data_IF_191232218361
#
_entry.id   IF_191232218361
#
_cell.length_a   1.000
_cell.length_b   1.000
_cell.length_c   1.000
_cell.angle_alpha   90.00
_cell.angle_beta   90.00
_cell.angle_gamma   90.00
#
_symmetry.space_group_name_H-M   'P 1'
#
loop_
_entity.id
_entity.type
_entity.pdbx_description
1 polymer ?
#
# COMPACT_ATOMS: atom_id res chain seq x y z
N UNK A 1 55.97 -41.90 74.08
CA UNK A 1 55.77 -40.71 74.39
C UNK A 1 54.63 -40.26 73.69
N UNK A 2 53.29 -39.46 73.77
CA UNK A 2 52.24 -38.98 73.49
C UNK A 2 51.76 -39.49 71.91
N UNK A 3 50.33 -39.98 72.25
CA UNK A 3 48.85 -39.34 72.37
C UNK A 3 49.00 -38.63 71.06
N UNK A 4 47.30 -39.04 70.68
CA UNK A 4 46.14 -38.50 70.47
C UNK A 4 45.29 -38.92 69.71
N UNK A 5 43.97 -39.23 70.11
CA UNK A 5 42.90 -38.96 69.85
C UNK A 5 42.17 -39.15 68.27
N UNK A 6 41.21 -39.57 67.81
CA UNK A 6 39.67 -39.10 68.29
C UNK A 6 38.77 -39.57 67.38
N UNK A 7 37.59 -40.02 67.63
CA UNK A 7 36.00 -39.83 67.45
C UNK A 7 35.94 -40.76 66.55
N UNK A 8 35.38 -41.74 66.80
CA UNK A 8 34.56 -42.92 65.76
C UNK A 8 33.04 -42.09 65.65
N UNK A 9 32.25 -41.56 64.18
CA UNK A 9 31.51 -41.53 63.76
C UNK A 9 30.80 -42.17 62.92
N UNK A 10 29.71 -42.55 63.10
CA UNK A 10 28.75 -43.56 62.10
C UNK A 10 27.54 -42.77 61.45
N UNK A 11 27.62 -42.35 60.66
CA UNK A 11 26.84 -41.97 59.47
C UNK A 11 25.95 -42.22 58.80
N UNK A 12 24.53 -43.11 59.21
CA UNK A 12 23.76 -43.93 58.69
C UNK A 12 23.27 -42.80 57.34
N UNK A 13 23.75 -43.07 55.92
CA UNK A 13 22.76 -42.72 54.80
C UNK A 13 21.63 -43.19 54.28
N UNK A 14 20.46 -42.04 54.59
CA UNK A 14 19.57 -42.73 54.81
C UNK A 14 19.06 -42.34 53.43
N UNK A 15 18.99 -43.19 52.38
CA UNK A 15 18.54 -43.13 51.16
C UNK A 15 17.03 -42.24 50.78
N UNK A 16 16.79 -41.24 51.31
CA UNK A 16 15.19 -40.94 50.84
C UNK A 16 15.05 -41.03 49.68
N UNK A 17 14.32 -42.22 49.48
CA UNK A 17 13.25 -42.72 47.88
C UNK A 17 11.86 -41.64 48.22
N UNK A 18 12.42 -40.20 47.21
CA UNK A 18 11.00 -39.53 46.92
C UNK A 18 10.43 -40.31 46.13
N UNK A 19 9.67 -41.16 46.68
CA UNK A 19 8.34 -42.10 45.63
C UNK A 19 7.79 -40.28 45.03
N UNK A 20 7.82 -40.06 43.95
CA UNK A 20 7.16 -39.42 43.12
C UNK A 20 5.33 -40.22 43.04
N UNK A 21 4.73 -39.60 43.42
CA UNK A 21 3.18 -40.18 43.49
C UNK A 21 3.10 -39.43 41.70
N UNK A 22 3.22 -40.54 40.47
CA UNK A 22 2.82 -39.67 39.28
C UNK A 22 0.95 -39.84 39.75
N UNK A 23 0.62 -38.61 39.77
CA UNK A 23 -0.78 -38.61 40.12
C UNK A 23 -1.93 -39.47 38.53
N UNK A 24 -2.46 -39.79 38.63
CA UNK A 24 -3.05 -40.55 37.58
C UNK A 24 -3.87 -39.06 36.58
N UNK A 25 -3.82 -39.47 35.17
CA UNK A 25 -3.51 -38.36 33.94
C UNK A 25 -5.18 -38.38 34.40
N UNK A 26 -5.35 -36.84 34.68
CA UNK A 26 -6.85 -36.36 34.31
C UNK A 26 -7.03 -36.21 32.99
N UNK A 27 -8.51 -36.59 32.89
CA UNK A 27 -9.05 -36.02 31.29
C UNK A 27 -9.35 -34.70 31.40
N UNK A 28 -8.99 -33.93 29.99
CA UNK A 28 -9.98 -32.53 29.61
C UNK A 28 -10.77 -32.56 29.14
N UNK A 29 -11.89 -32.21 29.50
CA UNK A 29 -13.25 -31.63 28.57
C UNK A 29 -13.23 -30.87 27.31
N UNK A 30 -12.33 -30.47 26.95
CA UNK A 30 -12.36 -29.61 25.86
C UNK A 30 -10.58 -28.92 25.47
N UNK A 31 -10.44 -29.35 24.42
CA UNK A 31 -8.54 -29.63 23.83
C UNK A 31 -8.78 -28.59 22.47
N UNK A 32 -7.68 -27.76 22.47
CA UNK A 32 -7.57 -27.09 21.06
C UNK A 32 -6.51 -27.74 21.10
N UNK A 33 -6.21 -27.92 19.71
CA UNK A 33 -4.54 -28.26 18.85
C UNK A 33 -4.24 -27.45 17.88
N UNK A 34 -2.79 -26.91 17.18
CA UNK A 34 -2.54 -26.60 16.51
C UNK A 34 -2.14 -27.62 15.18
N UNK A 35 -1.53 -28.60 15.77
CA UNK A 35 -0.68 -29.64 14.84
C UNK A 35 -2.10 -30.79 14.46
N UNK A 36 -1.47 -31.60 13.52
CA UNK A 36 -2.05 -32.71 12.61
C UNK A 36 -2.56 -33.87 13.57
N UNK A 37 -1.86 -34.25 14.61
CA UNK A 37 -2.26 -34.89 15.76
C UNK A 37 -1.94 -34.52 16.95
N UNK A 38 -2.90 -35.10 17.72
CA UNK A 38 -3.74 -34.81 19.49
C UNK A 38 -2.65 -36.00 19.99
N UNK A 39 -1.74 -35.20 20.59
CA UNK A 39 -1.17 -36.11 22.14
C UNK A 39 -1.83 -36.23 23.49
N UNK A 40 -1.26 -37.06 24.05
CA UNK A 40 -1.55 -37.25 25.11
C UNK A 40 -1.73 -36.02 26.12
N UNK A 41 -0.28 -34.75 26.03
CA UNK A 41 -0.14 -33.38 26.91
C UNK A 41 -2.09 -32.79 26.75
N UNK A 42 -1.86 -33.04 25.23
CA UNK A 42 -3.19 -32.28 24.64
C UNK A 42 -4.69 -32.68 25.18
N UNK A 43 -4.75 -33.93 25.62
CA UNK A 43 -5.93 -34.31 25.72
C UNK A 43 -5.88 -34.68 27.53
N UNK A 44 -4.74 -35.32 28.30
CA UNK A 44 -4.52 -35.21 30.03
C UNK A 44 -4.11 -33.89 30.11
N UNK A 45 -4.19 -33.84 31.74
CA UNK A 45 -3.70 -33.42 32.72
C UNK A 45 -2.45 -34.28 33.30
N UNK A 46 -1.05 -34.07 33.42
CA UNK A 46 -0.33 -34.81 34.50
C UNK A 46 -0.10 -35.75 33.33
N UNK A 47 0.04 -35.79 32.14
CA UNK A 47 0.02 -37.00 31.21
C UNK A 47 2.17 -37.41 31.21
N UNK A 48 2.69 -36.70 32.14
CA UNK A 48 3.95 -37.77 32.27
C UNK A 48 4.81 -37.59 31.20
N UNK A 49 5.28 -38.94 31.27
CA UNK A 49 7.01 -39.34 29.98
C UNK A 49 5.68 -39.66 28.97
N UNK A 50 4.94 -39.61 28.85
CA UNK A 50 4.09 -40.18 27.77
C UNK A 50 3.59 -39.20 26.52
N UNK A 51 3.63 -37.82 27.23
CA UNK A 51 3.16 -36.28 27.30
C UNK A 51 2.72 -36.07 25.33
N UNK A 52 4.08 -36.04 25.00
CA UNK A 52 4.24 -35.74 23.44
C UNK A 52 4.01 -37.42 22.41
N UNK A 53 2.93 -38.01 22.95
CA UNK A 53 2.38 -39.64 22.54
C UNK A 53 1.54 -39.12 21.61
N UNK A 54 1.72 -39.38 20.34
CA UNK A 54 0.33 -39.06 19.29
C UNK A 54 -0.56 -40.55 19.57
N UNK A 55 -1.89 -39.63 20.14
CA UNK A 55 -3.69 -40.31 20.34
C UNK A 55 -3.80 -40.54 18.90
N UNK A 56 -4.46 -39.32 18.68
CA UNK A 56 -5.40 -38.95 17.46
C UNK A 56 -5.03 -38.19 16.87
N UNK A 57 -5.88 -38.36 15.47
CA UNK A 57 -5.76 -37.39 14.16
C UNK A 57 -6.90 -36.68 14.92
N UNK A 58 -6.11 -35.07 14.67
CA UNK A 58 -6.92 -33.83 15.06
C UNK A 58 -7.77 -33.28 13.74
N UNK A 59 -9.01 -32.79 13.92
CA UNK A 59 -9.67 -32.60 12.88
C UNK A 59 -8.87 -31.43 11.91
N UNK A 60 -10.10 -30.85 10.70
CA UNK A 60 -10.03 -30.17 9.86
C UNK A 60 -9.20 -28.71 10.31
N UNK A 61 -8.42 -27.80 10.11
CA UNK A 61 -8.15 -26.67 10.86
C UNK A 61 -9.88 -26.10 10.50
N UNK A 62 -9.69 -25.29 12.09
CA UNK A 62 -11.02 -24.49 12.33
C UNK A 62 -11.94 -25.12 12.53
N UNK A 63 -12.05 -26.37 12.64
CA UNK A 63 -13.59 -27.40 12.77
C UNK A 63 -12.85 -28.26 14.08
N UNK A 64 -13.99 -28.46 14.68
CA UNK A 64 -14.12 -29.07 15.78
C UNK A 64 -14.63 -30.61 15.74
N UNK A 65 -13.74 -31.66 16.09
CA UNK A 65 -14.54 -33.10 16.39
C UNK A 65 -14.79 -32.80 17.69
N UNK A 66 -15.78 -34.47 17.95
CA UNK A 66 -16.06 -35.31 19.06
C UNK A 66 -15.54 -36.09 19.24
N UNK A 67 -14.56 -36.51 20.50
CA UNK A 67 -14.52 -38.30 20.34
C UNK A 67 -14.86 -38.34 21.93
N UNK A 68 -15.64 -39.96 22.11
CA UNK A 68 -16.62 -40.76 22.81
C UNK A 68 -15.55 -41.38 23.58
N UNK A 69 -15.60 -41.15 25.04
CA UNK A 69 -14.64 -41.89 26.20
C UNK A 69 -14.58 -43.43 25.74
N UNK A 70 -14.94 -43.92 25.20
CA UNK A 70 -14.68 -45.24 24.64
C UNK A 70 -13.09 -45.70 23.94
N UNK A 71 -13.64 -44.50 22.94
CA UNK A 71 -12.83 -44.48 21.73
C UNK A 71 -10.90 -44.25 22.95
N UNK A 72 -11.41 -42.98 23.57
CA UNK A 72 -10.15 -42.11 24.36
C UNK A 72 -9.71 -43.60 25.05
N UNK A 73 -10.47 -44.13 26.04
CA UNK A 73 -9.77 -45.49 26.52
C UNK A 73 -9.32 -46.18 25.39
N UNK A 74 -9.76 -46.72 24.77
CA UNK A 74 -9.13 -48.04 23.55
C UNK A 74 -7.99 -47.39 23.12
N UNK A 75 -7.85 -45.80 22.59
CA UNK A 75 -6.80 -45.69 22.14
C UNK A 75 -5.88 -44.71 23.20
N UNK A 76 -5.98 -44.74 24.60
CA UNK A 76 -5.03 -44.46 25.29
C UNK A 76 -4.42 -45.33 26.17
N UNK A 77 -4.82 -47.02 26.32
CA UNK A 77 -4.43 -48.30 26.20
C UNK A 77 -3.30 -48.65 25.62
N UNK A 78 -3.19 -47.80 23.71
CA UNK A 78 -2.49 -48.55 23.07
C UNK A 78 -1.49 -48.03 23.14
N UNK A 79 -1.41 -46.92 24.12
CA UNK A 79 0.08 -45.65 24.50
C UNK A 79 0.46 -45.87 25.89
N UNK A 80 -0.51 -47.18 26.55
CA UNK A 80 0.01 -47.72 27.86
C UNK A 80 -0.45 -46.88 29.20
N UNK A 81 -1.23 -45.71 28.60
CA UNK A 81 -2.60 -45.50 29.69
C UNK A 81 -3.71 -46.27 29.66
N UNK A 82 -3.82 -47.10 30.76
CA UNK A 82 -4.65 -47.85 31.47
C UNK A 82 -5.71 -47.61 32.39
N UNK A 83 -5.05 -46.38 33.15
CA UNK A 83 -6.32 -45.58 34.24
C UNK A 83 -6.22 -43.98 33.95
N UNK A 84 -7.50 -43.63 34.38
CA UNK A 84 -7.23 -42.37 33.89
C UNK A 84 -8.07 -41.67 34.70
N UNK A 85 -8.66 -40.17 35.04
CA UNK A 85 -9.79 -39.59 36.00
C UNK A 85 -10.33 -39.05 34.81
N UNK A 86 -11.60 -39.64 34.50
CA UNK A 86 -12.32 -38.87 33.76
C UNK A 86 -13.27 -38.04 34.17
N UNK A 87 -13.71 -37.84 35.31
CA UNK A 87 -14.00 -36.80 36.10
C UNK A 87 -15.38 -36.40 35.19
N UNK A 88 -16.11 -37.18 35.32
CA UNK A 88 -17.65 -37.55 34.47
C UNK A 88 -17.64 -37.21 33.21
N UNK A 89 -16.86 -37.01 32.41
CA UNK A 89 -16.57 -36.33 30.86
C UNK A 89 -17.19 -37.68 30.27
N UNK A 90 -17.86 -37.78 29.04
CA UNK A 90 -18.52 -38.97 28.34
C UNK A 90 -18.01 -38.45 27.08
N UNK A 91 -17.73 -37.53 26.49
CA UNK A 91 -17.13 -37.00 25.56
C UNK A 91 -16.32 -36.10 25.54
N UNK A 92 -15.00 -35.74 24.64
CA UNK A 92 -13.94 -35.17 24.79
C UNK A 92 -14.24 -33.56 23.18
N UNK A 93 -14.42 -32.70 23.48
CA UNK A 93 -14.03 -31.62 22.02
C UNK A 93 -12.79 -31.21 21.45
N UNK A 94 -12.46 -31.42 20.74
CA UNK A 94 -11.41 -31.53 20.26
C UNK A 94 -11.34 -30.26 19.09
N UNK A 95 -10.66 -28.98 19.19
CA UNK A 95 -10.82 -28.10 18.33
C UNK A 95 -9.14 -28.03 17.75
N UNK A 96 -9.43 -27.87 16.44
CA UNK A 96 -8.38 -27.21 15.81
C UNK A 96 -8.40 -25.73 15.76
N UNK A 97 -7.47 -25.15 16.00
CA UNK A 97 -7.18 -24.01 15.65
C UNK A 97 -6.69 -23.61 14.18
N UNK A 98 -7.82 -22.81 13.45
CA UNK A 98 -7.52 -22.11 12.03
C UNK A 98 -7.59 -20.84 11.99
N UNK A 99 -6.87 -20.27 11.18
CA UNK A 99 -6.70 -18.88 10.36
C UNK A 99 -7.42 -19.12 8.77
N UNK A 100 -8.18 -18.10 8.67
CA UNK A 100 -8.91 -18.37 7.51
C UNK A 100 -7.98 -17.30 6.58
N UNK A 101 -7.87 -17.90 5.27
CA UNK A 101 -7.32 -17.14 4.10
C UNK A 101 -7.91 -16.94 3.18
N UNK A 102 -8.53 -15.93 2.91
CA UNK A 102 -9.39 -15.47 2.06
C UNK A 102 -9.03 -14.28 1.24
N UNK A 103 -9.76 -14.41 -0.04
CA UNK A 103 -9.00 -13.42 -1.36
C UNK A 103 -8.89 -12.21 -1.44
N UNK A 104 -8.95 -11.34 -0.32
CA UNK A 104 -8.69 -10.32 0.29
C UNK A 104 -7.56 -10.03 1.14
N UNK A 105 -7.26 -11.08 1.78
CA UNK A 105 -5.82 -11.86 2.52
C UNK A 105 -4.93 -11.88 1.03
N UNK A 106 -5.49 -12.61 0.29
CA UNK A 106 -4.14 -12.68 -0.70
C UNK A 106 -4.24 -11.29 -1.95
N UNK A 107 -4.98 -10.66 -2.13
CA UNK A 107 -5.01 -9.26 -3.01
C UNK A 107 -4.22 -8.62 -2.57
N UNK A 108 -4.35 -8.38 -0.83
CA UNK A 108 -3.41 -7.46 -0.41
C UNK A 108 -2.13 -7.93 -0.43
N UNK A 109 -1.72 -9.06 -0.47
CA UNK A 109 -0.46 -9.52 -0.29
C UNK A 109 0.05 -9.31 -1.98
N UNK A 110 -0.41 -9.57 -2.80
CA UNK A 110 0.09 -9.10 -4.09
C UNK A 110 -0.06 -7.44 -4.57
N UNK A 111 -0.86 -7.07 -3.65
CA UNK A 111 -0.38 -5.50 -4.09
C UNK A 111 0.50 -5.20 -2.83
N UNK A 112 0.65 -5.64 -2.03
CA UNK A 112 2.19 -5.28 -1.11
C UNK A 112 3.24 -5.77 -1.87
N UNK A 113 3.48 -7.05 -2.33
CA UNK A 113 4.41 -7.23 -3.53
C UNK A 113 4.88 -6.11 -4.69
N UNK A 114 3.73 -5.77 -5.75
CA UNK A 114 3.49 -5.26 -6.75
C UNK A 114 4.35 -3.80 -6.53
N UNK A 115 3.83 -3.11 -5.07
CA UNK A 115 4.04 -1.58 -4.55
C UNK A 115 5.72 -1.67 -4.12
N UNK A 116 6.47 -3.23 -3.55
CA UNK A 116 7.62 -3.42 -3.02
C UNK A 116 8.47 -3.30 -4.42
N UNK A 117 8.04 -4.01 -5.10
CA UNK A 117 8.93 -4.05 -6.42
C UNK A 117 8.74 -2.71 -7.50
N UNK A 118 8.25 -1.81 -6.95
CA UNK A 118 8.31 -0.57 -7.98
C UNK A 118 7.37 -0.26 -8.66
N UNK A 119 6.37 -1.73 -8.85
CA UNK A 119 5.44 -1.62 -10.51
C UNK A 119 4.13 -0.85 -10.11
N UNK A 120 3.80 -0.43 -8.66
CA UNK A 120 2.78 0.71 -8.64
C UNK A 120 3.11 1.56 -7.96
N UNK A 121 3.16 2.78 -8.73
CA UNK A 121 3.50 3.87 -7.84
C UNK A 121 2.63 4.60 -7.59
N UNK A 122 3.05 6.07 -6.63
CA UNK A 122 2.04 6.25 -5.73
C UNK A 122 1.19 7.23 -6.66
N UNK A 123 -0.05 7.57 -6.36
CA UNK A 123 -1.66 7.95 -6.94
C UNK A 123 -1.84 6.89 -8.22
N UNK A 124 -1.72 5.61 -8.30
CA UNK A 124 -2.36 4.67 -9.23
C UNK A 124 -3.09 3.62 -8.54
N UNK A 125 -4.28 4.45 -9.03
CA UNK A 125 -5.49 2.94 -8.34
C UNK A 125 -5.11 1.93 -9.28
N UNK A 126 -5.19 0.60 -8.10
CA UNK A 126 -5.15 -0.58 -8.77
C UNK A 126 -6.29 -1.85 -8.19
N UNK A 127 -6.57 -2.85 -9.39
CA UNK A 127 -7.64 -3.30 -8.92
C UNK A 127 -7.12 -5.13 -9.39
N UNK A 128 -7.22 -6.03 -8.62
CA UNK A 128 -7.07 -7.36 -8.43
C UNK A 128 -8.65 -7.80 -8.98
N UNK A 129 -8.23 -9.16 -10.03
CA UNK A 129 -9.28 -9.82 -10.05
C UNK A 129 -8.65 -11.18 -10.32
N UNK A 130 -8.99 -12.25 -9.75
CA UNK A 130 -8.56 -13.57 -10.54
C UNK A 130 -9.40 -13.89 -10.72
N UNK A 131 -8.54 -15.01 -11.53
CA UNK A 131 -9.47 -15.81 -12.77
C UNK A 131 -10.35 -16.63 -12.30
N UNK A 132 -10.44 -17.06 -11.24
CA UNK A 132 -11.28 -17.56 -10.63
C UNK A 132 -11.98 -17.24 -8.88
N UNK A 133 -12.83 -17.85 -8.91
CA UNK A 133 -13.37 -17.52 -7.31
C UNK A 133 -12.54 -18.50 -6.00
N UNK A 134 -11.88 -18.01 -5.23
CA UNK A 134 -11.28 -18.64 -4.18
C UNK A 134 -11.90 -18.85 -2.94
N UNK A 135 -12.38 -20.05 -2.64
CA UNK A 135 -12.89 -20.45 -1.33
C UNK A 135 -11.78 -20.22 -0.06
N UNK A 136 -12.57 -19.60 0.77
CA UNK A 136 -12.00 -19.40 2.06
C UNK A 136 -11.04 -20.57 2.46
N UNK A 137 -9.86 -20.87 2.57
CA UNK A 137 -8.73 -21.69 3.08
C UNK A 137 -8.61 -21.36 4.38
N UNK A 138 -8.95 -23.01 5.15
CA UNK A 138 -8.65 -22.80 7.07
C UNK A 138 -7.46 -23.36 6.90
N UNK A 139 -6.43 -22.43 7.76
CA UNK A 139 -5.16 -22.97 7.91
C UNK A 139 -4.63 -23.45 9.19
N UNK A 140 -4.19 -24.37 9.73
CA UNK A 140 -3.72 -24.25 11.21
C UNK A 140 -2.18 -24.08 11.17
N UNK A 141 -1.63 -22.91 11.91
CA UNK A 141 -0.33 -22.42 11.64
C UNK A 141 -0.18 -21.60 12.89
N UNK A 142 1.11 -21.91 13.55
CA UNK A 142 1.37 -21.00 14.52
C UNK A 142 2.21 -20.04 13.84
N UNK A 143 2.50 -19.46 13.08
CA UNK A 143 3.11 -18.96 12.22
C UNK A 143 2.64 -17.87 11.18
N UNK A 144 2.69 -17.83 10.25
CA UNK A 144 2.82 -17.01 8.76
C UNK A 144 1.67 -18.01 8.07
N UNK A 145 0.28 -17.83 8.35
CA UNK A 145 -0.51 -18.61 7.38
C UNK A 145 -0.79 -18.56 6.22
N UNK A 146 -0.39 -17.42 5.38
CA UNK A 146 0.34 -17.30 3.86
C UNK A 146 0.95 -16.24 3.85
N UNK A 147 2.11 -16.57 2.77
CA UNK A 147 2.92 -15.60 2.21
C UNK A 147 2.92 -16.03 0.56
N UNK A 148 3.38 -15.16 -0.10
CA UNK A 148 3.43 -14.88 -1.69
C UNK A 148 4.79 -15.38 -1.68
N UNK A 149 5.02 -16.60 -2.76
CA UNK A 149 6.45 -16.73 -2.60
C UNK A 149 7.09 -17.07 -4.45
N UNK A 150 6.04 -16.66 -5.29
CA UNK A 150 6.29 -15.90 -6.15
C UNK A 150 5.18 -14.89 -7.08
N UNK A 151 5.56 -14.29 -7.76
CA UNK A 151 4.82 -13.76 -8.61
C UNK A 151 5.47 -13.23 -9.74
N UNK A 152 4.95 -13.80 -10.89
CA UNK A 152 4.90 -13.33 -12.35
C UNK A 152 4.07 -11.97 -12.61
N UNK A 153 4.62 -11.32 -13.34
CA UNK A 153 3.94 -10.04 -14.07
C UNK A 153 4.83 -9.08 -14.92
N UNK A 154 4.01 -9.09 -15.89
CA UNK A 154 5.16 -8.13 -17.26
C UNK A 154 4.35 -6.97 -17.12
N UNK A 155 5.49 -5.58 -17.04
CA UNK A 155 5.10 -4.54 -17.22
C UNK A 155 4.33 -4.39 -18.06
N UNK A 156 3.08 -3.40 -17.54
CA UNK A 156 2.23 -3.20 -19.04
C UNK A 156 1.08 -4.11 -19.21
N UNK A 157 1.36 -5.20 -19.03
CA UNK A 157 0.70 -6.62 -19.18
C UNK A 157 -0.53 -6.45 -18.49
N UNK A 158 -2.07 -7.08 -18.56
CA UNK A 158 -2.88 -7.11 -16.99
C UNK A 158 -2.81 -8.23 -16.98
N UNK A 159 -2.16 -9.49 -17.20
CA UNK A 159 -2.17 -10.67 -16.34
C UNK A 159 -1.06 -10.73 -15.32
N UNK A 160 -1.32 -11.55 -14.42
CA UNK A 160 -0.40 -12.21 -13.77
C UNK A 160 -0.73 -13.34 -13.06
N UNK A 161 0.72 -14.16 -13.23
CA UNK A 161 0.66 -15.27 -12.06
C UNK A 161 1.08 -14.97 -10.73
N UNK A 162 0.11 -15.80 -9.90
CA UNK A 162 0.87 -16.09 -8.50
C UNK A 162 1.04 -17.52 -7.66
N UNK A 163 2.04 -17.50 -7.39
CA UNK A 163 2.23 -18.96 -6.21
C UNK A 163 2.00 -18.12 -4.41
N UNK A 164 1.14 -18.61 -3.60
CA UNK A 164 0.89 -18.60 -2.52
C UNK A 164 1.39 -19.65 -1.90
N UNK A 165 2.09 -19.63 -0.63
CA UNK A 165 2.64 -20.83 0.47
C UNK A 165 1.87 -20.51 1.77
N UNK A 166 1.37 -21.37 2.05
CA UNK A 166 0.24 -21.41 3.23
C UNK A 166 0.49 -22.53 4.19
N UNK A 167 0.07 -22.19 5.41
CA UNK A 167 0.24 -23.44 6.33
C UNK A 167 2.06 -23.54 6.91
N UNK A 168 2.38 -22.67 7.02
CA UNK A 168 4.38 -22.16 6.98
C UNK A 168 4.75 -23.20 5.54
N UNK A 169 4.17 -23.11 4.50
CA UNK A 169 4.88 -23.77 3.76
C UNK A 169 4.47 -25.18 3.09
N UNK A 170 3.66 -25.69 3.72
CA UNK A 170 3.30 -26.82 3.76
C UNK A 170 2.55 -27.74 2.72
N UNK A 171 1.80 -25.95 2.00
CA UNK A 171 0.52 -26.26 0.75
C UNK A 171 0.86 -24.87 0.21
N UNK A 172 0.87 -25.34 -1.06
CA UNK A 172 0.78 -24.34 -2.19
C UNK A 172 -0.68 -24.23 -2.74
N UNK A 173 -0.59 -22.85 -3.15
CA UNK A 173 -1.59 -22.11 -3.71
C UNK A 173 -1.47 -21.49 -4.71
N UNK A 174 -1.58 -21.95 -6.16
CA UNK A 174 -1.29 -21.01 -7.59
C UNK A 174 -2.65 -20.28 -8.34
N UNK A 175 -2.57 -18.94 -8.72
CA UNK A 175 -3.44 -18.37 -8.87
C UNK A 175 -3.33 -17.65 -9.71
N UNK A 176 -4.02 -17.17 -10.69
CA UNK A 176 -3.99 -16.23 -11.99
C UNK A 176 -4.86 -15.13 -11.70
N UNK A 177 -4.61 -14.12 -12.65
CA UNK A 177 -5.23 -12.87 -12.45
C UNK A 177 -5.19 -11.96 -13.27
N UNK A 178 -5.75 -10.15 -13.11
CA UNK A 178 -6.00 -9.60 -14.27
C UNK A 178 -5.54 -8.50 -13.16
N UNK A 179 -4.59 -7.57 -13.54
CA UNK A 179 -4.90 -6.37 -12.96
C UNK A 179 -4.92 -5.29 -13.66
N UNK A 180 -5.34 -3.99 -12.91
CA UNK A 180 -6.51 -3.28 -13.94
C UNK A 180 -5.73 -2.01 -12.71
N UNK A 181 -4.82 -1.52 -13.45
CA UNK A 181 -3.99 0.09 -13.05
C UNK A 181 -4.49 1.26 -14.20
N UNK A 182 -4.93 1.84 -12.89
CA UNK A 182 -5.62 3.20 -13.49
C UNK A 182 -5.12 4.55 -12.65
N UNK A 183 -4.96 6.06 -13.62
CA UNK A 183 -4.44 6.51 -12.64
C UNK A 183 -5.70 7.73 -12.96
N UNK A 184 -5.78 9.12 -12.19
CA UNK A 184 -6.70 10.33 -11.94
C UNK A 184 -5.62 11.29 -12.87
N UNK A 185 -6.38 11.43 -14.00
CA UNK A 185 -5.78 12.51 -14.42
C UNK A 185 -6.98 13.80 -15.08
N UNK A 186 -6.28 14.87 -14.83
CA UNK A 186 -6.83 15.98 -15.33
C UNK A 186 -7.53 16.20 -16.74
N UNK A 187 -8.93 16.11 -16.97
CA UNK A 187 -9.97 16.74 -18.11
C UNK A 187 -10.71 17.77 -17.90
N UNK A 188 -10.61 18.58 -19.35
CA UNK A 188 -11.68 19.67 -18.94
C UNK A 188 -13.02 19.29 -18.54
N UNK A 189 -13.68 19.79 -17.75
CA UNK A 189 -15.32 19.84 -17.30
C UNK A 189 -16.28 20.35 -18.36
N UNK A 190 -15.44 21.30 -18.99
CA UNK A 190 -16.12 21.92 -19.56
C UNK A 190 -16.27 22.56 -21.16
N UNK A 191 -16.85 23.15 -22.57
CA UNK A 191 -16.02 23.69 -23.68
C UNK A 191 -15.56 24.42 -22.87
N UNK A 192 -14.24 24.85 -23.17
CA UNK A 192 -13.61 26.86 -23.27
C UNK A 192 -12.85 27.02 -23.91
N UNK A 193 -12.78 28.24 -24.58
CA UNK A 193 -12.47 29.14 -25.67
C UNK A 193 -10.76 29.31 -25.31
N UNK A 194 -9.86 29.75 -26.20
CA UNK A 194 -8.45 30.17 -26.08
C UNK A 194 -8.81 31.03 -24.98
N UNK A 195 -7.62 31.18 -24.63
CA UNK A 195 -6.95 32.23 -23.40
C UNK A 195 -7.85 31.89 -22.10
N UNK A 196 -9.08 31.40 -21.81
CA UNK A 196 -9.45 30.66 -20.26
C UNK A 196 -8.32 30.67 -19.37
N UNK A 197 -8.52 31.01 -18.41
CA UNK A 197 -7.71 30.63 -17.21
C UNK A 197 -8.44 29.90 -16.55
N UNK A 198 -7.70 28.80 -16.35
CA UNK A 198 -8.13 27.16 -15.66
C UNK A 198 -8.12 27.95 -14.20
N UNK A 199 -9.92 27.66 -13.92
CA UNK A 199 -9.70 27.50 -12.24
C UNK A 199 -9.94 26.17 -12.00
N UNK A 200 -9.83 25.56 -10.69
CA UNK A 200 -10.36 24.33 -10.41
C UNK A 200 -11.52 23.89 -10.90
N UNK A 201 -12.99 24.59 -10.38
CA UNK A 201 -13.82 24.12 -11.07
C UNK A 201 -14.04 23.50 -12.62
N UNK A 202 -13.17 24.16 -13.53
CA UNK A 202 -13.06 23.74 -15.05
C UNK A 202 -11.83 22.39 -14.95
N UNK A 203 -11.70 21.92 -14.22
CA UNK A 203 -10.64 20.80 -13.97
C UNK A 203 -11.74 19.45 -13.65
N UNK A 204 -11.84 18.18 -14.01
CA UNK A 204 -12.04 16.88 -13.28
C UNK A 204 -11.00 16.12 -13.83
N UNK A 205 -10.66 15.32 -12.45
CA UNK A 205 -10.37 13.89 -12.74
C UNK A 205 -11.10 12.66 -12.85
N UNK A 206 -10.30 12.13 -13.73
CA UNK A 206 -11.00 10.82 -14.39
C UNK A 206 -9.93 9.84 -14.61
N UNK A 207 -10.46 8.74 -14.17
CA UNK A 207 -9.39 7.34 -14.06
C UNK A 207 -9.01 6.83 -15.57
N UNK A 208 -7.62 6.62 -16.00
CA UNK A 208 -7.08 6.47 -17.59
C UNK A 208 -6.45 5.65 -16.90
N UNK A 209 -6.34 4.51 -17.63
CA UNK A 209 -5.60 3.37 -17.62
C UNK A 209 -3.84 3.98 -17.40
N UNK A 210 -2.57 3.61 -16.56
CA UNK A 210 -1.37 3.69 -16.34
C UNK A 210 -0.95 3.71 -18.51
N UNK A 211 -0.75 3.07 -18.68
CA UNK A 211 -0.18 2.50 -20.05
C UNK A 211 -0.45 4.30 -21.26
N UNK A 212 -1.79 4.79 -20.98
CA UNK A 212 -2.15 5.59 -22.14
C UNK A 212 -1.66 6.93 -21.22
N UNK A 213 -1.70 6.86 -19.55
CA UNK A 213 -1.19 7.94 -18.87
C UNK A 213 0.20 8.16 -19.03
N UNK A 214 0.73 7.23 -19.28
CA UNK A 214 2.21 7.80 -19.66
C UNK A 214 2.79 7.89 -20.89
N UNK A 215 1.49 7.81 -22.14
CA UNK A 215 1.92 8.24 -23.25
C UNK A 215 1.70 10.17 -22.95
N UNK A 216 0.53 10.02 -22.45
CA UNK A 216 0.49 11.76 -22.39
C UNK A 216 1.20 12.73 -21.46
N UNK A 217 1.85 11.69 -20.37
CA UNK A 217 2.69 12.34 -19.60
C UNK A 217 1.83 13.47 -17.93
N UNK A 218 1.76 12.26 -17.32
CA UNK A 218 1.17 12.79 -16.31
C UNK A 218 1.88 14.82 -15.44
N UNK A 219 0.55 15.39 -15.32
CA UNK A 219 0.78 16.74 -14.68
C UNK A 219 -0.42 16.83 -13.28
N UNK A 220 0.18 17.30 -12.47
CA UNK A 220 -0.54 17.24 -11.28
C UNK A 220 -1.29 18.75 -11.57
N UNK A 221 -2.96 18.81 -10.82
CA UNK A 221 -3.69 19.77 -11.43
C UNK A 221 -3.38 21.41 -11.13
N UNK A 222 -2.63 21.11 -9.85
CA UNK A 222 -1.83 22.57 -9.38
C UNK A 222 -0.98 23.19 -9.92
N UNK A 223 -0.18 22.48 -11.43
CA UNK A 223 0.28 23.00 -12.49
C UNK A 223 -0.56 23.55 -13.34
N UNK A 224 -1.67 23.41 -13.40
CA UNK A 224 -2.48 23.58 -14.88
C UNK A 224 -3.86 24.70 -14.48
N UNK A 225 -3.77 24.75 -13.15
CA UNK A 225 -5.10 26.07 -12.52
C UNK A 225 -3.81 27.38 -11.95
N UNK A 226 -5.10 28.34 -12.62
CA UNK A 226 -4.33 29.41 -12.94
C UNK A 226 -3.61 30.16 -14.29
N UNK A 227 -3.15 28.63 -14.91
CA UNK A 227 -2.76 28.94 -16.22
C UNK A 227 -4.09 28.99 -17.70
N UNK A 228 -3.78 29.55 -18.82
CA UNK A 228 -4.34 29.76 -20.01
C UNK A 228 -4.59 28.68 -20.84
N UNK A 229 -5.61 28.26 -21.10
CA UNK A 229 -5.18 27.49 -22.27
C UNK A 229 -4.68 27.87 -24.04
N UNK A 230 -4.35 27.40 -24.32
CA UNK A 230 -3.60 27.66 -25.58
C UNK A 230 -4.52 27.45 -26.97
N UNK A 231 -5.52 27.23 -27.01
CA UNK A 231 -6.77 26.65 -27.78
C UNK A 231 -7.73 26.76 -27.52
N UNK A 232 -8.68 27.01 -28.37
CA UNK A 232 -10.39 25.96 -27.42
C UNK A 232 -10.26 24.49 -27.50
N UNK A 233 -10.80 24.44 -26.58
CA UNK A 233 -10.66 22.79 -25.78
C UNK A 233 -12.12 22.41 -25.32
N UNK A 234 -12.50 20.89 -25.80
CA UNK A 234 -14.10 20.61 -25.53
C UNK A 234 -13.89 19.94 -24.63
N UNK A 235 -15.21 19.70 -23.48
CA UNK A 235 -15.20 19.20 -21.98
C UNK A 235 -14.61 17.61 -22.39
N UNK A 236 -14.30 17.09 -21.51
CA UNK A 236 -13.89 15.44 -21.12
C UNK A 236 -12.25 15.63 -22.13
N UNK A 237 -11.76 16.61 -22.42
CA UNK A 237 -10.48 16.54 -23.04
C UNK A 237 -9.83 16.74 -21.98
N UNK A 238 -8.57 15.52 -22.34
CA UNK A 238 -7.57 15.41 -21.04
C UNK A 238 -6.28 16.30 -21.31
N UNK A 239 -6.16 17.34 -20.25
CA UNK A 239 -5.32 18.07 -20.01
C UNK A 239 -3.95 17.89 -20.84
N UNK A 240 -3.25 18.36 -20.99
CA UNK A 240 -1.51 18.38 -20.72
C UNK A 240 -0.39 19.95 -20.58
N UNK A 241 0.40 19.55 -19.89
CA UNK A 241 1.30 20.86 -19.84
C UNK A 241 1.37 21.44 -21.40
N UNK A 242 1.49 20.93 -22.05
CA UNK A 242 1.23 21.79 -23.66
C UNK A 242 0.26 22.37 -24.00
N UNK A 243 -0.77 21.93 -23.73
CA UNK A 243 -2.51 22.68 -23.77
C UNK A 243 -2.22 23.99 -22.94
N UNK A 244 -1.45 24.13 -22.08
CA UNK A 244 -2.00 25.54 -21.21
C UNK A 244 -0.76 26.52 -21.08
N UNK A 245 -0.46 27.46 -20.85
CA UNK A 245 0.37 28.72 -20.57
C UNK A 245 0.32 29.66 -19.67
N UNK A 246 1.03 30.47 -19.40
CA UNK A 246 1.30 31.53 -18.34
C UNK A 246 0.00 32.67 -19.23
N UNK A 247 -0.75 32.84 -18.26
CA UNK A 247 -1.81 33.68 -18.80
C UNK A 247 -1.44 35.22 -19.27
N UNK A 248 -1.93 35.32 -20.42
CA UNK A 248 -1.10 37.04 -21.20
C UNK A 248 -1.46 37.85 -20.17
N UNK A 249 -0.68 38.64 -19.66
CA UNK A 249 -0.76 39.83 -18.70
C UNK A 249 -1.18 41.67 -19.70
N UNK A 250 -0.49 41.26 -20.99
CA UNK A 250 -1.06 42.15 -21.99
C UNK A 250 -0.79 41.43 -23.72
N UNK A 251 -1.81 41.59 -24.06
CA UNK A 251 -2.65 41.26 -25.08
C UNK A 251 -1.57 41.77 -26.31
N UNK A 252 -2.21 41.53 -27.85
CA UNK A 252 -1.41 42.27 -29.12
C UNK A 252 -2.74 43.66 -29.40
N UNK A 253 -2.31 44.99 -29.33
CA UNK A 253 -2.77 45.98 -29.64
C UNK A 253 -3.50 46.51 -28.50
N UNK A 254 -3.28 45.89 -27.02
CA UNK A 254 -3.37 46.78 -26.15
C UNK A 254 -3.00 47.91 -25.82
N UNK A 255 -3.51 48.98 -25.29
CA UNK A 255 -3.45 50.01 -25.15
C UNK A 255 -2.46 49.79 -23.42
N UNK A 256 -1.07 50.43 -23.27
CA UNK A 256 0.14 50.28 -22.11
C UNK A 256 0.54 51.35 -22.41
N UNK A 257 0.19 51.76 -20.49
CA UNK A 257 1.54 52.51 -19.81
C UNK A 257 3.10 51.74 -20.00
N UNK A 258 3.56 52.77 -20.89
CA UNK A 258 5.14 52.69 -20.80
C UNK A 258 5.68 52.91 -19.94
N UNK A 259 5.99 52.56 -18.69
CA UNK A 259 7.20 53.06 -17.62
C UNK A 259 8.89 52.69 -17.76
N UNK A 260 9.59 53.97 -17.77
CA UNK A 260 10.88 53.89 -17.86
C UNK A 260 11.63 54.36 -16.72
N UNK A 261 12.46 53.89 -15.70
CA UNK A 261 13.02 54.17 -14.63
C UNK A 261 14.40 54.07 -14.79
N UNK A 262 15.21 55.10 -14.63
CA UNK A 262 16.74 55.62 -13.66
C UNK A 262 17.30 56.08 -12.56
N UNK A 263 17.93 55.60 -11.95
CA UNK A 263 17.75 56.15 -10.52
C UNK A 263 16.92 56.62 -9.79
N UNK A 264 16.58 58.02 -9.46
CA UNK A 264 15.31 58.44 -9.43
C UNK A 264 14.47 58.94 -10.37
N UNK A 265 14.29 58.77 -11.44
CA UNK A 265 13.70 59.33 -12.49
C UNK A 265 12.61 58.04 -13.16
N UNK A 266 11.34 58.31 -12.86
CA UNK A 266 10.28 57.87 -13.79
C UNK A 266 9.78 58.60 -14.43
N UNK A 267 9.96 58.04 -16.40
CA UNK A 267 8.75 58.47 -17.19
C UNK A 267 8.11 57.40 -17.40
N UNK A 268 6.57 58.11 -18.02
CA UNK A 268 5.49 57.62 -18.08
C UNK A 268 5.18 57.89 -19.65
N UNK A 269 5.03 57.13 -20.64
CA UNK A 269 4.02 57.15 -22.03
C UNK A 269 3.06 56.47 -22.03
N UNK A 270 2.43 56.96 -22.89
CA UNK A 270 1.34 55.44 -23.72
C UNK A 270 1.57 55.01 -24.97
N UNK A 271 1.68 53.81 -25.16
CA UNK A 271 2.27 52.89 -25.73
C UNK A 271 1.01 51.69 -26.47
N UNK A 272 1.19 51.48 -27.33
CA UNK A 272 0.28 50.26 -27.80
C UNK A 272 1.19 49.15 -28.16
N UNK A 273 0.76 48.05 -27.53
CA UNK A 273 1.05 46.51 -27.26
C UNK A 273 1.32 46.01 -28.97
N UNK A 274 2.70 45.46 -29.76
CA UNK A 274 2.32 44.77 -30.98
C UNK A 274 2.28 43.27 -30.59
N UNK A 275 2.75 42.73 -29.89
CA UNK A 275 3.12 41.71 -29.57
C UNK A 275 2.75 41.20 -28.03
N UNK A 276 2.11 39.84 -27.85
CA UNK A 276 1.16 39.92 -26.62
C UNK A 276 2.60 38.93 -25.34
N UNK A 277 2.31 39.20 -24.46
CA UNK A 277 3.34 39.09 -23.49
C UNK A 277 2.31 38.32 -21.75
N UNK A 278 3.21 37.67 -21.39
CA UNK A 278 2.80 37.05 -20.14
C UNK A 278 3.86 38.12 -19.03
N UNK A 279 2.95 38.25 -17.79
CA UNK A 279 4.31 38.70 -16.80
C UNK A 279 5.13 38.59 -17.34
N UNK A 280 6.72 39.29 -16.54
CA UNK A 280 7.79 39.23 -16.69
C UNK A 280 8.49 38.91 -17.87
N UNK A 281 7.13 38.32 -18.93
CA UNK A 281 7.87 38.20 -20.45
C UNK A 281 8.13 39.63 -20.93
N UNK A 282 9.21 39.62 -21.91
CA UNK A 282 9.38 40.86 -23.26
C UNK A 282 8.72 41.14 -24.48
N UNK A 283 8.22 42.31 -24.42
CA UNK A 283 6.85 42.64 -25.65
C UNK A 283 7.42 43.57 -26.41
N UNK A 284 7.35 43.82 -27.78
CA UNK A 284 7.30 45.05 -27.95
C UNK A 284 6.34 46.02 -27.98
N UNK A 285 6.26 46.82 -28.57
CA UNK A 285 5.62 48.06 -28.07
C UNK A 285 5.69 49.46 -28.63
N UNK A 286 4.36 49.91 -29.68
CA UNK A 286 4.92 51.12 -30.21
C UNK A 286 4.53 52.01 -29.14
N UNK A 287 5.28 53.43 -29.39
CA UNK A 287 5.31 54.37 -28.21
C UNK A 287 4.82 55.64 -29.12
N UNK A 288 3.56 55.66 -28.89
CA UNK A 288 1.95 56.68 -29.78
C UNK A 288 2.93 58.25 -29.81
N UNK A 289 3.98 58.40 -29.06
CA UNK A 289 4.57 59.71 -29.14
C UNK A 289 5.40 60.13 -29.93
N UNK A 290 6.26 58.96 -30.03
CA UNK A 290 7.72 59.05 -30.97
C UNK A 290 7.47 57.97 -32.41
N UNK A 291 6.00 57.37 -32.44
CA UNK A 291 6.22 56.29 -33.33
C UNK A 291 6.79 55.14 -33.70
N UNK A 292 8.05 55.08 -32.28
CA UNK A 292 9.02 54.40 -32.36
C UNK A 292 8.67 53.05 -31.18
N UNK A 293 9.09 51.55 -32.19
CA UNK A 293 8.64 50.85 -31.02
C UNK A 293 9.89 50.14 -30.93
N UNK A 294 9.65 49.44 -29.22
CA UNK A 294 10.44 49.67 -28.32
C UNK A 294 10.29 48.05 -27.39
N UNK A 295 11.60 47.62 -26.88
CA UNK A 295 11.03 46.30 -26.29
C UNK A 295 10.96 46.71 -24.33
N UNK A 296 9.62 46.06 -24.27
CA UNK A 296 9.54 46.65 -23.06
C UNK A 296 9.25 45.00 -22.04
N UNK A 297 8.90 45.17 -20.70
CA UNK A 297 8.86 43.76 -20.09
C UNK A 297 7.51 44.06 -19.62
N UNK A 298 6.32 43.42 -19.54
CA UNK A 298 5.01 42.95 -18.77
C UNK A 298 5.03 43.37 -17.44
N UNK A 299 4.66 44.08 -16.83
CA UNK A 299 4.49 44.16 -15.09
C UNK A 299 3.57 43.57 -14.69
N UNK A 300 2.44 44.23 -15.11
CA UNK A 300 0.85 44.39 -14.89
C UNK A 300 -0.67 44.67 -15.66
N UNK A 301 -1.14 44.14 -15.77
CA UNK A 301 -2.38 44.36 -16.88
C UNK A 301 -2.55 46.03 -17.52
N UNK A 302 -2.06 46.34 -18.50
CA UNK A 302 -1.94 47.72 -19.11
C UNK A 302 -0.80 48.32 -18.88
N UNK A 303 0.48 47.98 -18.21
CA UNK A 303 1.53 48.10 -17.86
C UNK A 303 2.90 47.42 -18.26
N UNK A 304 3.73 48.62 -18.96
CA UNK A 304 5.01 47.67 -19.21
C UNK A 304 6.22 48.42 -19.05
N UNK A 305 7.62 48.23 -18.39
CA UNK A 305 8.81 48.38 -18.11
C UNK A 305 9.55 48.64 -19.06
N UNK A 306 10.56 49.24 -19.30
CA UNK A 306 11.84 49.64 -20.18
C UNK A 306 13.11 49.56 -19.36
N UNK A 307 13.82 48.50 -19.14
CA UNK A 307 15.12 48.26 -18.77
C UNK A 307 15.66 48.98 -19.19
N UNK A 308 17.26 49.70 -18.81
CA UNK A 308 17.55 50.97 -19.22
C UNK A 308 18.72 50.47 -19.54
N UNK A 309 18.89 49.66 -20.93
CA UNK A 309 19.74 49.40 -21.77
C UNK A 309 19.45 50.25 -23.25
N UNK A 310 20.44 51.40 -22.76
CA UNK A 310 21.33 52.26 -24.06
C UNK A 310 19.81 52.51 -25.22
N UNK A 311 18.23 52.54 -24.57
CA UNK A 311 17.23 53.24 -25.44
C UNK A 311 17.60 55.13 -25.92
N UNK A 312 18.18 55.36 -26.89
CA UNK A 312 18.59 56.63 -27.11
C UNK A 312 17.11 57.69 -26.56
N UNK A 313 17.43 58.47 -25.92
CA UNK A 313 16.79 59.48 -24.87
C UNK A 313 15.55 60.22 -26.27
N UNK A 314 15.91 60.50 -27.38
CA UNK A 314 15.15 60.98 -28.49
C UNK A 314 13.98 59.93 -28.86
N UNK A 315 13.82 58.45 -28.73
CA UNK A 315 12.72 57.62 -29.15
C UNK A 315 11.98 57.33 -28.63
N UNK A 316 12.16 57.80 -27.45
CA UNK A 316 11.02 57.26 -26.53
C UNK A 316 9.48 58.69 -26.19
#
# INVERSE_FOLDING_TARGET
MVTFLSRLALVSALSLTVATAEAAPALRGNVTVTNKVVTVADMFDDAGALAETAIFSAPAPGTTGQVDIATIRAAAARVGIVDFEANGINAVTVTRAGMTVDEATLENLVMTELSTRGLIGPGVNSTIQFSRFIDPIQVSTNGVAVRLDSLRYTKGGRDFSVRFMLADGTQTLDVSGTIDMTIDMPHLAANLPAGTILRPENVVMKSVPVGQADAYGYVPIEQLVGMALNRQSREGMLLRASDVSAPLTVAKNDVVTIIYRRGPMTLTVKGQAITSASRGTSLQVLNLMSNRVITATAVSPGTVEVDGAAVSMAGL
#
